data_IF_042977610249
#
_entry.id   IF_042977610249
#
_cell.length_a   1.000
_cell.length_b   1.000
_cell.length_c   1.000
_cell.angle_alpha   90.00
_cell.angle_beta   90.00
_cell.angle_gamma   90.00
#
_symmetry.space_group_name_H-M   'P 1'
#
loop_
_entity.id
_entity.type
_entity.pdbx_description
1 polymer ?
#
# COMPACT_ATOMS: atom_id res chain seq x y z
N UNK A 1 -14.37 3.06 15.60
CA UNK A 1 -14.24 3.23 14.04
C UNK A 1 -13.48 4.38 13.79
N UNK A 2 -12.95 4.45 12.86
CA UNK A 2 -12.23 5.11 12.21
C UNK A 2 -12.97 6.38 11.45
N UNK A 3 -12.48 7.47 11.23
CA UNK A 3 -13.32 8.47 10.79
C UNK A 3 -13.28 8.80 9.45
N UNK A 4 -11.74 8.19 8.83
CA UNK A 4 -11.80 8.26 7.49
C UNK A 4 -11.59 7.09 6.75
N UNK A 5 -11.80 7.25 5.16
CA UNK A 5 -12.02 5.65 4.76
C UNK A 5 -10.99 4.67 4.60
N UNK A 6 -10.58 3.61 5.41
CA UNK A 6 -9.63 2.63 5.09
C UNK A 6 -10.24 1.42 4.91
N UNK A 7 -9.91 0.63 3.23
CA UNK A 7 -10.90 -0.32 2.61
C UNK A 7 -9.87 -1.10 2.28
N UNK A 8 -10.41 -2.38 2.77
CA UNK A 8 -9.59 -3.65 2.94
C UNK A 8 -10.28 -4.67 1.65
N UNK A 9 -9.39 -5.34 1.24
CA UNK A 9 -10.42 -6.29 -0.34
C UNK A 9 -8.71 -7.20 -0.34
N UNK A 10 -9.73 -8.65 0.10
CA UNK A 10 -9.14 -10.02 -0.38
C UNK A 10 -9.13 -10.31 -1.61
N UNK A 11 -7.57 -9.71 -2.31
CA UNK A 11 -7.24 -10.62 -4.23
C UNK A 11 -7.04 -11.87 -3.91
N UNK A 12 -7.74 -12.54 -4.94
CA UNK A 12 -7.37 -13.85 -5.44
C UNK A 12 -5.92 -14.00 -6.17
N UNK A 13 -4.87 -13.96 -5.61
CA UNK A 13 -3.72 -14.62 -6.44
C UNK A 13 -2.97 -15.67 -6.94
N UNK A 14 -2.69 -15.77 -7.78
CA UNK A 14 -2.06 -17.43 -8.54
C UNK A 14 -0.50 -17.35 -7.51
N UNK A 15 -0.09 -18.66 -7.29
CA UNK A 15 1.42 -18.87 -7.02
C UNK A 15 2.31 -18.22 -7.82
N UNK A 16 2.24 -18.32 -9.08
CA UNK A 16 3.19 -17.77 -10.23
C UNK A 16 2.76 -15.97 -9.95
N UNK A 17 1.90 -15.82 -9.80
CA UNK A 17 1.49 -14.19 -9.56
C UNK A 17 2.64 -13.67 -8.34
N UNK A 18 2.63 -14.35 -7.51
CA UNK A 18 3.59 -14.21 -6.08
C UNK A 18 4.88 -14.51 -6.72
N UNK A 19 5.21 -15.65 -7.18
CA UNK A 19 6.88 -16.12 -7.18
C UNK A 19 7.44 -14.36 -8.09
N UNK A 20 6.43 -14.51 -9.25
CA UNK A 20 6.95 -13.17 -9.93
C UNK A 20 7.35 -11.81 -9.52
N UNK A 21 6.35 -11.45 -8.73
CA UNK A 21 6.27 -10.03 -8.19
C UNK A 21 8.08 -10.34 -7.13
N UNK A 22 7.78 -11.18 -6.19
CA UNK A 22 9.06 -11.56 -5.29
C UNK A 22 10.32 -11.25 -6.23
N UNK A 23 9.89 -12.14 -7.14
CA UNK A 23 11.44 -12.28 -8.12
C UNK A 23 11.97 -10.82 -8.72
N UNK A 24 10.73 -9.81 -9.04
CA UNK A 24 10.99 -8.21 -9.38
C UNK A 24 11.88 -7.61 -8.37
N UNK A 25 10.96 -7.96 -7.16
CA UNK A 25 11.26 -7.11 -6.01
C UNK A 25 12.65 -7.57 -5.72
N UNK A 26 13.14 -8.33 -5.69
CA UNK A 26 14.38 -9.03 -5.35
C UNK A 26 15.82 -8.39 -6.60
N UNK A 27 15.37 -8.77 -7.65
CA UNK A 27 16.18 -7.48 -9.02
C UNK A 27 16.23 -6.38 -9.04
N UNK A 28 14.84 -5.90 -8.59
CA UNK A 28 14.90 -3.79 -7.96
C UNK A 28 15.37 -3.59 -6.96
N UNK A 29 15.79 -4.78 -6.10
CA UNK A 29 15.92 -4.27 -4.37
C UNK A 29 17.14 -3.42 -4.33
N UNK A 30 17.21 -2.84 -2.91
CA UNK A 30 18.06 -1.89 -2.23
C UNK A 30 18.28 -0.63 -3.39
N UNK A 31 17.38 -0.19 -4.34
CA UNK A 31 17.75 1.16 -4.82
C UNK A 31 17.76 2.13 -3.90
N UNK A 32 16.59 2.07 -3.07
CA UNK A 32 16.07 3.50 -2.04
C UNK A 32 16.30 3.28 -0.78
N UNK A 33 17.15 2.23 0.09
CA UNK A 33 17.47 1.44 1.09
C UNK A 33 18.17 2.86 1.92
N UNK A 34 17.83 2.57 2.94
CA UNK A 34 18.31 4.08 3.99
C UNK A 34 17.36 4.95 3.63
N UNK A 35 16.93 5.55 2.34
CA UNK A 35 16.71 6.55 2.06
C UNK A 35 15.16 7.16 2.36
N UNK A 36 15.00 6.30 2.57
CA UNK A 36 13.00 6.65 3.19
C UNK A 36 12.47 6.16 4.45
N UNK A 37 11.61 6.37 4.87
CA UNK A 37 10.96 5.92 5.83
C UNK A 37 11.18 4.21 6.49
N UNK A 38 11.00 4.07 5.10
CA UNK A 38 11.22 2.41 5.13
C UNK A 38 13.13 1.90 5.31
N UNK A 39 13.13 0.68 6.20
CA UNK A 39 13.67 0.30 6.74
C UNK A 39 14.07 -0.89 6.73
N UNK A 40 13.81 -1.33 5.12
CA UNK A 40 14.22 -2.31 4.95
C UNK A 40 14.25 -2.23 3.26
N UNK A 41 14.37 -3.89 2.73
CA UNK A 41 14.57 -4.05 1.26
C UNK A 41 13.73 -2.96 0.96
N UNK A 42 13.71 -2.09 -0.33
CA UNK A 42 12.85 -1.39 -0.99
C UNK A 42 13.35 -1.16 -2.42
N UNK A 43 12.77 -1.46 -3.43
CA UNK A 43 12.60 -0.70 -5.13
C UNK A 43 12.89 0.61 -5.61
N UNK A 44 12.75 0.53 -6.15
CA UNK A 44 12.87 1.97 -7.03
C UNK A 44 10.90 2.16 -6.99
N UNK A 45 10.76 3.81 -7.29
CA UNK A 45 9.62 4.16 -6.91
C UNK A 45 8.06 3.75 -8.17
N UNK A 46 8.72 3.30 -9.21
CA UNK A 46 8.26 3.25 -10.78
C UNK A 46 7.86 1.79 -11.19
N UNK A 47 8.33 0.99 -10.01
CA UNK A 47 8.12 -0.80 -10.75
C UNK A 47 6.57 -0.74 -11.67
N UNK A 48 5.69 0.03 -11.67
CA UNK A 48 4.54 0.18 -12.44
C UNK A 48 5.09 0.10 -13.96
N UNK A 49 5.61 0.96 -14.19
CA UNK A 49 6.28 1.68 -15.73
C UNK A 49 6.88 -0.01 -16.39
N UNK A 50 7.58 -0.80 -15.90
CA UNK A 50 8.34 -1.78 -16.02
C UNK A 50 7.57 -3.47 -15.88
N UNK A 51 7.20 -3.90 -14.65
CA UNK A 51 6.48 -4.94 -14.17
C UNK A 51 5.10 -4.99 -14.60
N UNK A 52 4.11 -5.99 -14.85
CA UNK A 52 2.66 -6.30 -15.11
C UNK A 52 2.13 -6.11 -13.70
N UNK A 53 2.62 -7.03 -12.81
CA UNK A 53 2.15 -7.52 -11.78
C UNK A 53 2.16 -6.24 -10.67
N UNK A 54 2.72 -5.42 -11.10
CA UNK A 54 2.91 -4.17 -10.11
C UNK A 54 1.41 -3.07 -10.74
N UNK A 55 1.06 -3.15 -11.76
CA UNK A 55 0.44 -2.30 -12.72
C UNK A 55 -1.12 -3.08 -12.60
N UNK A 56 -1.19 -4.46 -12.12
CA UNK A 56 -2.52 -5.14 -11.64
C UNK A 56 -3.21 -4.79 -10.41
N UNK A 57 -1.57 -5.18 -9.32
CA UNK A 57 -2.42 -4.57 -7.78
C UNK A 57 -2.93 -2.94 -7.83
N UNK A 58 -1.74 -2.04 -8.92
CA UNK A 58 -2.45 -0.72 -8.79
C UNK A 58 -4.03 -0.54 -9.41
N UNK A 59 -3.98 -1.39 -10.39
CA UNK A 59 -5.51 -0.64 -11.06
C UNK A 59 -6.11 -1.79 -10.07
N UNK A 60 -5.87 -2.62 -9.41
CA UNK A 60 -6.80 -3.24 -8.65
C UNK A 60 -7.36 -2.01 -7.07
N UNK A 61 -6.26 -1.26 -6.85
CA UNK A 61 -6.26 -0.14 -5.85
C UNK A 61 -7.14 1.10 -6.08
N UNK A 62 -7.39 1.19 -7.71
CA UNK A 62 -7.79 2.17 -8.49
C UNK A 62 -9.83 1.46 -8.35
N UNK A 63 -9.45 0.53 -8.60
CA UNK A 63 -11.12 0.12 -8.43
C UNK A 63 -11.48 0.16 -7.25
N UNK A 64 -10.98 -0.31 -5.91
CA UNK A 64 -11.29 0.04 -4.21
C UNK A 64 -11.47 1.92 -3.81
N UNK A 65 -10.72 2.51 -4.98
CA UNK A 65 -10.74 3.44 -4.12
C UNK A 65 -11.97 4.42 -5.10
N UNK A 66 -12.56 4.22 -6.46
CA UNK A 66 -13.54 4.22 -6.71
C UNK A 66 -14.70 4.00 -6.36
N UNK A 67 -14.64 2.96 -5.38
CA UNK A 67 -15.69 2.75 -4.56
C UNK A 67 -16.35 3.66 -3.98
N UNK A 68 -15.03 4.60 -3.19
CA UNK A 68 -15.30 5.28 -2.02
C UNK A 68 -16.33 6.34 -2.50
N UNK A 69 -17.16 6.84 -1.71
CA UNK A 69 -17.94 8.16 -2.41
C UNK A 69 -17.46 9.45 -1.78
N UNK A 70 -16.70 9.57 -0.74
CA UNK A 70 -15.83 10.62 -0.74
C UNK A 70 -14.93 10.97 -1.88
N UNK A 71 -14.53 10.11 -2.56
CA UNK A 71 -13.58 10.68 -3.72
C UNK A 71 -13.85 10.61 -5.26
N UNK A 72 -15.42 11.27 -4.90
CA UNK A 72 -16.04 10.87 -5.99
C UNK A 72 -16.13 13.24 -6.39
N UNK A 73 -16.24 13.37 -7.36
CA UNK A 73 -16.48 14.61 -8.27
C UNK A 73 -18.02 14.94 -8.06
N UNK A 74 -18.40 16.04 -8.20
CA UNK A 74 -20.22 16.33 -8.62
C UNK A 74 -20.34 17.14 -9.86
N UNK A 75 -21.29 16.01 -10.84
CA UNK A 75 -21.73 16.45 -12.11
C UNK A 75 -22.25 17.98 -11.97
N UNK A 76 -22.58 18.85 -13.26
CA UNK A 76 -23.78 20.09 -13.07
C UNK A 76 -24.52 19.55 -12.65
N UNK A 77 -25.17 18.18 -12.82
CA UNK A 77 -26.56 17.81 -12.46
C UNK A 77 -26.86 17.49 -11.28
N UNK A 78 -26.08 17.93 -10.65
CA UNK A 78 -25.81 17.04 -8.79
C UNK A 78 -25.36 15.25 -8.26
N UNK A 79 -25.03 14.81 -9.83
CA UNK A 79 -24.76 13.35 -9.21
C UNK A 79 -23.15 13.05 -9.23
N UNK A 80 -22.92 12.17 -8.34
CA UNK A 80 -21.96 11.91 -8.05
C UNK A 80 -21.06 11.41 -9.76
N UNK A 81 -19.63 11.82 -9.73
CA UNK A 81 -18.90 11.62 -10.75
C UNK A 81 -17.48 10.74 -10.28
N UNK A 82 -17.04 9.93 -11.16
CA UNK A 82 -15.35 9.21 -10.76
C UNK A 82 -14.92 9.90 -11.12
N UNK A 83 -13.22 10.08 -10.25
CA UNK A 83 -12.75 10.80 -10.05
C UNK A 83 -11.01 10.12 -11.22
N UNK A 84 -10.48 10.30 -12.33
CA UNK A 84 -10.16 9.35 -13.03
C UNK A 84 -8.50 9.13 -12.53
N UNK A 85 -8.21 8.23 -11.76
CA UNK A 85 -6.57 8.28 -11.17
C UNK A 85 -6.07 7.82 -11.93
N UNK A 86 -4.65 7.73 -11.67
CA UNK A 86 -3.77 6.77 -11.92
C UNK A 86 -2.68 5.89 -10.88
N UNK A 87 -2.10 5.54 -11.55
CA UNK A 87 -1.00 5.18 -10.83
C UNK A 87 0.46 6.03 -10.48
N UNK A 88 0.19 7.14 -9.73
CA UNK A 88 1.54 8.02 -9.47
C UNK A 88 3.10 7.28 -9.26
N UNK A 89 3.02 6.55 -8.24
CA UNK A 89 4.43 5.39 -7.39
C UNK A 89 3.85 4.47 -7.30
N UNK A 90 4.64 3.26 -7.49
CA UNK A 90 4.48 1.57 -6.88
C UNK A 90 5.73 1.53 -6.82
N UNK A 91 6.17 0.64 -5.76
CA UNK A 91 7.30 -0.11 -5.14
C UNK A 91 6.96 -1.44 -4.54
N UNK A 92 8.31 -2.19 -4.55
CA UNK A 92 8.13 -3.38 -3.49
C UNK A 92 8.99 -3.24 -2.39
N UNK A 93 8.43 -3.97 -1.61
CA UNK A 93 9.24 -4.08 -0.11
C UNK A 93 9.26 -5.42 0.28
N UNK A 94 10.56 -5.79 0.70
CA UNK A 94 10.98 -7.11 1.66
C UNK A 94 11.10 -6.91 2.96
N UNK A 95 10.26 -7.14 4.24
CA UNK A 95 10.97 -6.92 5.93
C UNK A 95 11.22 -8.16 6.27
N UNK A 96 12.70 -8.54 6.49
CA UNK A 96 13.16 -9.35 7.70
C UNK A 96 13.09 -9.14 9.39
N UNK A 97 13.49 -10.09 9.49
CA UNK A 97 13.45 -9.85 11.21
C UNK A 97 14.40 -8.41 11.63
N UNK A 98 13.36 -7.70 12.46
CA UNK A 98 14.43 -6.52 12.88
C UNK A 98 14.03 -4.96 11.82
N UNK A 99 13.51 -5.33 10.47
CA UNK A 99 12.69 -4.55 9.54
C UNK A 99 11.80 -3.72 10.13
N UNK A 100 11.54 -2.33 9.62
CA UNK A 100 10.85 -1.31 10.03
C UNK A 100 10.55 -0.17 9.23
N UNK A 101 9.13 0.07 9.15
CA UNK A 101 9.20 1.26 8.70
C UNK A 101 8.41 2.42 9.02
N UNK A 102 8.97 3.87 9.43
CA UNK A 102 8.90 4.84 10.71
C UNK A 102 7.72 5.21 9.89
N UNK A 103 6.93 6.01 10.84
CA UNK A 103 5.69 7.24 10.59
C UNK A 103 5.85 8.06 9.64
N UNK A 104 5.07 8.16 8.47
CA UNK A 104 4.96 8.75 7.15
C UNK A 104 3.81 8.86 6.40
N UNK A 105 3.53 9.44 5.88
CA UNK A 105 2.25 10.05 4.68
C UNK A 105 2.69 10.08 3.48
N UNK A 106 1.78 9.77 2.68
CA UNK A 106 2.18 10.28 1.15
C UNK A 106 1.57 11.94 0.17
N UNK A 107 1.38 13.07 1.36
CA UNK A 107 0.69 13.87 0.96
C UNK A 107 1.77 14.69 -0.35
N UNK A 108 1.27 15.09 -1.05
CA UNK A 108 -0.45 15.21 -1.38
C UNK A 108 -0.82 14.56 -2.59
N UNK A 109 0.04 13.17 -3.01
CA UNK A 109 -1.15 11.94 -3.47
C UNK A 109 -2.31 12.36 -2.91
N UNK A 110 -3.84 11.62 -3.48
CA UNK A 110 -4.65 11.26 -2.99
C UNK A 110 -5.34 10.06 -2.43
N UNK A 111 -4.87 9.09 -2.54
CA UNK A 111 -5.09 7.69 -1.80
C UNK A 111 -3.19 7.43 -2.58
N UNK A 112 -3.24 6.37 -0.90
CA UNK A 112 -2.02 4.88 -0.97
C UNK A 112 -2.40 4.19 -0.90
N UNK A 113 -1.90 2.61 -0.85
CA UNK A 113 -2.21 0.81 -0.85
C UNK A 113 -1.17 0.91 -0.78
N UNK A 114 -1.04 -0.93 -0.11
CA UNK A 114 0.06 -1.68 0.33
C UNK A 114 -1.49 -3.39 -0.58
N UNK A 115 -0.21 -3.97 -0.57
CA UNK A 115 -0.55 -5.22 -1.38
C UNK A 115 0.16 -6.50 -0.60
N UNK A 116 -0.17 -7.30 -0.08
CA UNK A 116 0.35 -8.29 0.77
C UNK A 116 0.60 -9.39 -0.23
N UNK A 117 1.89 -9.67 -0.64
CA UNK A 117 2.74 -10.85 -1.60
C UNK A 117 2.64 -11.67 -0.70
N UNK A 118 3.04 -11.77 0.64
CA UNK A 118 3.23 -13.03 1.50
C UNK A 118 3.70 -12.27 3.12
N UNK A 119 3.08 -12.98 3.70
CA UNK A 119 3.43 -13.05 5.28
C UNK A 119 2.86 -13.80 5.90
N UNK A 120 3.46 -13.78 7.11
CA UNK A 120 3.05 -14.57 8.41
C UNK A 120 2.55 -14.49 9.69
N UNK A 121 1.58 -14.98 10.21
CA UNK A 121 0.48 -14.63 11.36
C UNK A 121 1.35 -13.54 12.43
N UNK A 122 3.06 -13.98 12.55
CA UNK A 122 3.57 -13.41 13.45
C UNK A 122 4.18 -11.99 12.75
N UNK A 123 3.80 -11.82 11.56
CA UNK A 123 4.69 -10.18 10.53
C UNK A 123 3.57 -9.17 11.37
N UNK A 124 4.99 -8.18 11.26
CA UNK A 124 4.02 -6.77 12.06
C UNK A 124 2.79 -6.08 11.02
N UNK A 125 2.14 -5.64 12.02
CA UNK A 125 0.66 -5.28 11.63
C UNK A 125 1.20 -3.79 10.58
N UNK A 126 0.29 -3.05 9.86
CA UNK A 126 0.25 -2.05 9.25
C UNK A 126 -0.30 -1.29 10.53
N UNK A 127 -0.20 -0.16 10.88
CA UNK A 127 -0.64 0.99 12.02
C UNK A 127 -0.88 2.44 12.02
N UNK A 128 -1.86 2.47 11.96
CA UNK A 128 -2.37 4.12 11.94
C UNK A 128 -2.87 4.43 13.30
N UNK A 129 -1.60 5.28 14.00
CA UNK A 129 -1.61 5.77 15.47
C UNK A 129 -1.12 7.09 15.46
N UNK A 130 -1.03 8.00 14.37
CA UNK A 130 -0.94 9.07 14.77
C UNK A 130 -2.85 9.95 15.50
N UNK A 131 -1.95 10.74 16.43
CA UNK A 131 -2.67 11.54 17.31
C UNK A 131 -3.50 12.67 16.37
N UNK A 132 -2.88 13.01 15.34
CA UNK A 132 -3.62 14.03 14.25
C UNK A 132 -4.64 13.24 13.12
N UNK A 133 -4.85 11.98 13.43
CA UNK A 133 -6.07 11.37 12.73
C UNK A 133 -7.28 11.23 13.75
N UNK A 134 -7.67 11.95 14.53
CA UNK A 134 -8.71 12.26 15.16
C UNK A 134 -9.78 11.00 15.25
N UNK A 135 -8.86 9.77 15.45
CA UNK A 135 -9.62 8.85 15.79
C UNK A 135 -9.14 7.59 16.57
N UNK A 136 -9.80 6.61 16.61
CA UNK A 136 -8.77 5.40 17.91
C UNK A 136 -7.73 4.97 16.77
N UNK A 137 -6.93 4.95 17.03
CA UNK A 137 -5.66 4.18 16.89
C UNK A 137 -5.62 2.46 16.50
N UNK A 138 -5.69 2.01 15.40
CA UNK A 138 -5.77 0.99 14.58
C UNK A 138 -5.00 0.16 14.19
N UNK A 139 -4.51 -1.05 14.33
CA UNK A 139 -3.35 -1.94 13.30
C UNK A 139 -4.24 -2.76 12.36
N UNK A 140 -3.30 -3.49 11.19
CA UNK A 140 -4.22 -4.48 10.48
C UNK A 140 -2.82 -5.30 9.89
N UNK A 141 -3.10 -6.69 10.77
CA UNK A 141 -2.21 -7.63 10.71
C UNK A 141 -2.07 -7.78 9.00
N UNK A 142 -0.90 -8.28 8.66
CA UNK A 142 -0.80 -8.07 7.26
C UNK A 142 -1.21 -9.79 6.95
N UNK A 143 -2.31 -10.29 5.82
CA UNK A 143 -2.74 -11.35 5.37
C UNK A 143 -2.30 -11.36 3.78
N UNK A 144 -1.87 -12.94 3.34
CA UNK A 144 -1.53 -12.87 1.75
C UNK A 144 -2.73 -12.70 0.93
N UNK A 145 -2.54 -11.68 -0.19
CA UNK A 145 -3.40 -11.19 -0.72
C UNK A 145 -4.54 -10.11 -0.65
N UNK A 146 -3.86 -9.43 0.61
CA UNK A 146 -4.71 -8.44 1.39
C UNK A 146 -4.24 -7.29 0.58
N UNK A 147 -4.95 -6.47 -0.24
CA UNK A 147 -5.09 -5.30 -0.36
C UNK A 147 -6.03 -3.94 0.52
N UNK A 148 -4.96 -3.35 1.01
CA UNK A 148 -5.78 -2.45 1.66
C UNK A 148 -5.28 -0.62 0.78
N UNK A 149 -6.73 -0.07 0.86
CA UNK A 149 -6.57 1.49 0.02
C UNK A 149 -6.43 2.66 1.36
N UNK A 150 -5.61 3.80 1.58
CA UNK A 150 -6.51 4.41 2.75
C UNK A 150 -6.09 6.05 2.05
N UNK A 151 -6.43 7.21 2.64
CA UNK A 151 -6.21 8.26 2.27
C UNK A 151 -4.92 8.82 2.59
N UNK A 152 -3.90 9.46 1.42
CA UNK A 152 -2.04 9.43 1.21
C UNK A 152 -2.26 10.23 2.62
N UNK A 153 -2.87 11.29 3.12
CA UNK A 153 -2.82 12.18 4.03
C UNK A 153 -2.26 11.26 5.55
N UNK A 154 -2.99 10.46 5.55
CA UNK A 154 -3.01 9.37 6.65
C UNK A 154 -2.00 8.57 7.19
N UNK A 155 -1.80 9.17 7.87
CA UNK A 155 -0.16 8.69 8.71
C UNK A 155 -0.30 7.00 9.34
N UNK A 156 0.91 6.53 9.09
CA UNK A 156 0.84 5.00 9.02
C UNK A 156 2.46 4.73 9.36
N UNK A 157 2.64 3.38 9.89
CA UNK A 157 3.84 3.05 10.33
C UNK A 157 3.90 1.05 10.23
N UNK A 158 4.75 0.70 10.25
CA UNK A 158 5.31 -0.54 10.80
C UNK A 158 6.25 -0.68 11.40
N UNK A 159 5.75 -1.11 12.84
CA UNK A 159 6.52 -1.25 13.89
C UNK A 159 7.84 -2.53 13.29
N UNK A 160 8.81 -3.05 14.28
CA UNK A 160 9.82 -3.90 14.10
C UNK A 160 9.11 -5.28 13.95
N UNK A 161 9.61 -6.08 12.70
CA UNK A 161 9.21 -7.15 12.41
C UNK A 161 10.39 -8.34 13.44
N UNK A 162 9.26 -8.80 14.44
CA UNK A 162 9.90 -10.28 15.09
C UNK A 162 10.36 -11.31 14.72
N UNK A 163 9.28 -11.72 13.58
CA UNK A 163 9.57 -13.21 13.13
C UNK A 163 10.71 -13.30 12.05
N UNK A 164 11.48 -14.50 11.74
CA UNK A 164 12.33 -14.70 10.53
C UNK A 164 11.44 -14.84 9.21
N UNK A 165 10.12 -14.53 9.34
CA UNK A 165 9.42 -14.88 7.96
C UNK A 165 9.80 -13.24 7.06
N UNK A 166 10.22 -13.57 5.70
CA UNK A 166 10.17 -12.71 5.17
C UNK A 166 8.28 -11.83 4.51
N UNK A 167 8.34 -10.80 4.92
CA UNK A 167 6.74 -10.18 4.55
C UNK A 167 7.09 -9.22 3.14
N UNK A 168 6.63 -9.61 2.29
CA UNK A 168 6.73 -9.22 0.94
C UNK A 168 5.21 -8.71 0.83
N UNK A 169 5.78 -7.30 -0.11
CA UNK A 169 4.46 -5.91 0.13
C UNK A 169 4.76 -5.26 -1.36
N UNK A 170 3.70 -5.01 -1.65
CA UNK A 170 3.87 -3.92 -3.11
C UNK A 170 2.85 -2.65 -2.75
N UNK A 171 3.60 -1.44 -2.51
CA UNK A 171 2.70 -0.65 -2.11
C UNK A 171 3.06 0.92 -3.14
N UNK A 172 1.89 1.66 -3.11
CA UNK A 172 2.04 2.94 -3.99
C UNK A 172 1.14 4.04 -3.58
N UNK A 173 0.99 4.85 -4.35
CA UNK A 173 0.57 6.33 -4.04
C UNK A 173 -0.74 6.14 -5.83
N UNK A 174 -1.58 6.95 -5.94
CA UNK A 174 -3.14 7.02 -6.22
C UNK A 174 -3.10 8.72 -7.02
N UNK A 175 -3.35 9.19 -7.79
CA UNK A 175 -3.45 10.79 -7.93
C UNK A 175 -4.52 10.57 -9.02
N UNK A 176 -4.95 12.07 -9.15
CA UNK A 176 -5.56 12.39 -9.93
C UNK A 176 -4.88 12.41 -11.32
N UNK A 177 -5.79 12.20 -12.64
CA UNK A 177 -5.16 12.55 -13.93
C UNK A 177 -5.23 14.17 -13.85
#
# INVERSE_FOLDING_TARGET
SAKYPVKVKQLNSTNLFKEQTKKHILEAGDALQGRTAAKCLMTKWNMHEDYETFRVVGEAAIEVANLCPVAKRTKPDGSPDDVPLYIKESWGLMYGKGHTCEEHNHWPSLWSYTYCVEACKKCAPLMFNDSANEGTPFHLFPETGQLIVFPAWLNHSVPKQECEHQRVMVAGNLNVK
#
